data_IF_710943564109
#
_entry.id   IF_710943564109
#
_cell.length_a   1.000
_cell.length_b   1.000
_cell.length_c   1.000
_cell.angle_alpha   90.00
_cell.angle_beta   90.00
_cell.angle_gamma   90.00
#
_symmetry.space_group_name_H-M   'P 1'
#
loop_
_entity.id
_entity.type
_entity.pdbx_description
1 polymer ?
#
# COMPACT_ATOMS: atom_id res chain seq x y z
N UNK A 1 -17.07 31.75 4.62
CA UNK A 1 -16.67 30.31 4.68
C UNK A 1 -16.85 29.47 3.13
N UNK A 2 -17.17 30.35 1.82
CA UNK A 2 -17.25 29.62 0.94
C UNK A 2 -15.86 29.42 0.40
N UNK A 3 -15.21 30.96 0.33
CA UNK A 3 -13.81 31.34 0.24
C UNK A 3 -12.57 30.06 -0.02
N UNK A 4 -12.87 29.47 1.50
CA UNK A 4 -11.77 28.48 1.89
C UNK A 4 -11.94 27.32 1.35
N UNK A 5 -13.13 26.64 1.41
CA UNK A 5 -13.56 25.56 0.61
C UNK A 5 -12.97 25.59 -0.53
N UNK A 6 -13.62 26.63 -1.20
CA UNK A 6 -13.34 26.66 -2.81
C UNK A 6 -11.61 26.66 -2.97
N UNK A 7 -10.76 27.81 -2.14
CA UNK A 7 -9.43 27.54 -2.43
C UNK A 7 -8.66 26.63 -1.92
N UNK A 8 -9.14 25.35 -0.99
CA UNK A 8 -8.94 23.92 -1.03
C UNK A 8 -8.99 22.85 -2.43
N UNK A 9 -10.49 23.53 -2.98
CA UNK A 9 -10.06 22.18 -4.54
C UNK A 9 -9.69 23.23 -5.06
N UNK A 10 -9.75 24.09 -5.43
CA UNK A 10 -8.67 25.08 -6.15
C UNK A 10 -7.68 24.57 -6.55
N UNK A 11 -7.04 24.11 -4.74
CA UNK A 11 -5.47 23.79 -4.80
C UNK A 11 -5.13 22.34 -4.94
N UNK A 12 -6.36 21.38 -4.73
CA UNK A 12 -6.41 20.18 -5.16
C UNK A 12 -6.49 20.06 -6.34
N UNK A 13 -7.66 20.69 -7.39
CA UNK A 13 -7.03 20.51 -9.04
C UNK A 13 -5.85 20.52 -9.63
N UNK A 14 -5.36 21.77 -9.01
CA UNK A 14 -3.95 22.25 -9.59
C UNK A 14 -2.46 20.89 -9.47
N UNK A 15 -3.31 20.39 -8.28
CA UNK A 15 -2.15 19.36 -7.79
C UNK A 15 -2.54 17.70 -8.89
N UNK A 16 -3.30 17.66 -8.86
CA UNK A 16 -4.38 16.77 -9.53
C UNK A 16 -4.05 16.60 -10.61
N UNK A 17 -3.96 17.61 -11.37
CA UNK A 17 -4.09 17.72 -13.10
C UNK A 17 -2.60 18.13 -13.19
N UNK A 18 -1.94 18.72 -12.54
CA UNK A 18 -0.26 19.32 -12.61
C UNK A 18 0.43 17.88 -12.63
N UNK A 19 -0.04 17.41 -11.49
CA UNK A 19 1.47 16.28 -10.62
C UNK A 19 0.71 14.81 -10.62
N UNK A 20 -0.63 14.74 -10.44
CA UNK A 20 -1.05 13.40 -9.69
C UNK A 20 -1.38 12.61 -11.19
N UNK A 21 -1.84 13.62 -11.98
CA UNK A 21 -2.20 12.75 -13.24
C UNK A 21 -1.41 12.29 -14.12
N UNK A 22 -0.51 13.40 -14.82
CA UNK A 22 0.91 12.21 -15.22
C UNK A 22 1.02 11.52 -14.48
N UNK A 23 1.37 11.05 -13.39
CA UNK A 23 2.14 10.09 -12.34
C UNK A 23 1.19 9.40 -12.62
N UNK A 24 -0.40 9.12 -12.47
CA UNK A 24 -1.34 8.21 -12.74
C UNK A 24 -1.21 7.30 -14.17
N UNK A 25 -1.04 7.95 -15.31
CA UNK A 25 -1.09 8.15 -16.43
C UNK A 25 0.11 7.07 -16.59
N UNK A 26 1.41 7.39 -16.67
CA UNK A 26 2.53 6.83 -16.52
C UNK A 26 2.41 5.41 -15.73
N UNK A 27 2.12 5.42 -14.43
CA UNK A 27 1.44 4.03 -13.32
C UNK A 27 0.38 3.13 -14.05
N UNK A 28 -0.38 3.87 -14.67
CA UNK A 28 -1.38 2.79 -15.46
C UNK A 28 -0.11 2.07 -16.77
N UNK A 29 0.66 2.84 -17.75
CA UNK A 29 1.44 2.22 -18.46
C UNK A 29 2.10 1.23 -18.33
N UNK A 30 2.88 1.31 -17.10
CA UNK A 30 3.67 0.66 -16.52
C UNK A 30 2.94 -0.68 -15.64
N UNK A 31 2.24 -0.11 -15.21
CA UNK A 31 1.19 -1.47 -14.64
C UNK A 31 0.78 -2.02 -15.18
N UNK A 32 0.45 -1.90 -16.60
CA UNK A 32 0.04 -3.29 -17.65
C UNK A 32 0.95 -3.91 -17.98
N UNK A 33 2.07 -3.01 -17.75
CA UNK A 33 3.28 -4.53 -18.30
C UNK A 33 3.42 -5.57 -16.91
N UNK A 34 3.52 -4.78 -16.17
CA UNK A 34 3.57 -5.88 -14.88
C UNK A 34 2.37 -6.45 -14.74
N UNK A 35 1.15 -6.44 -15.00
CA UNK A 35 0.26 -7.21 -15.23
C UNK A 35 0.30 -8.16 -16.04
N UNK A 36 0.58 -7.82 -17.67
CA UNK A 36 1.35 -8.96 -18.70
C UNK A 36 2.10 -9.67 -17.73
N UNK A 37 3.08 -9.55 -17.61
CA UNK A 37 4.25 -10.44 -16.37
C UNK A 37 3.97 -11.06 -15.76
N UNK A 38 2.76 -10.29 -14.63
CA UNK A 38 2.23 -11.32 -13.52
C UNK A 38 1.47 -12.42 -14.30
N UNK A 39 0.49 -12.17 -15.38
CA UNK A 39 -0.26 -12.98 -15.81
C UNK A 39 0.58 -14.77 -16.57
N UNK A 40 1.75 -14.02 -17.23
CA UNK A 40 2.43 -15.15 -18.00
C UNK A 40 2.99 -15.68 -16.81
N UNK A 41 3.45 -15.29 -16.12
CA UNK A 41 4.29 -16.03 -14.49
C UNK A 41 3.00 -17.37 -14.17
N UNK A 42 1.63 -16.56 -13.94
CA UNK A 42 0.43 -17.32 -13.39
C UNK A 42 0.11 -18.41 -14.13
N UNK A 43 0.25 -18.12 -15.63
CA UNK A 43 -0.25 -19.19 -16.90
C UNK A 43 0.65 -20.58 -16.67
N UNK A 44 2.19 -19.99 -16.56
CA UNK A 44 2.99 -21.19 -16.69
C UNK A 44 2.17 -21.76 -15.26
N UNK A 45 2.41 -21.57 -14.20
CA UNK A 45 1.83 -22.25 -13.24
C UNK A 45 0.46 -23.07 -13.12
N UNK A 46 -0.80 -22.03 -14.36
CA UNK A 46 -2.01 -22.81 -13.94
C UNK A 46 -1.48 -23.72 -14.96
N UNK A 47 -0.63 -23.73 -15.98
CA UNK A 47 0.14 -24.82 -16.85
C UNK A 47 0.44 -25.88 -16.05
N UNK A 48 1.07 -25.91 -15.21
CA UNK A 48 1.72 -26.93 -14.12
C UNK A 48 0.28 -27.52 -13.41
N UNK A 49 -0.63 -26.57 -12.91
CA UNK A 49 -1.66 -27.28 -12.18
C UNK A 49 -2.54 -28.31 -13.13
N UNK A 50 -2.76 -27.66 -14.38
CA UNK A 50 -3.22 -28.29 -15.26
C UNK A 50 -2.98 -29.55 -15.46
N UNK A 51 -2.01 -30.37 -14.95
CA UNK A 51 -1.28 -32.11 -15.36
C UNK A 51 -1.28 -32.87 -13.78
N UNK A 52 -1.75 -31.95 -13.14
CA UNK A 52 -2.35 -32.96 -11.72
C UNK A 52 -4.04 -33.75 -12.39
N UNK A 53 -4.54 -34.15 -11.55
CA UNK A 53 -5.98 -34.97 -11.43
C UNK A 53 -6.88 -33.83 -11.86
N UNK A 54 -8.35 -33.57 -12.64
CA UNK A 54 -9.42 -33.44 -12.77
C UNK A 54 -9.68 -33.07 -10.76
N UNK A 55 -10.12 -31.97 -10.29
CA UNK A 55 -10.40 -31.83 -8.75
C UNK A 55 -11.22 -30.81 -8.95
N UNK A 56 -12.83 -31.22 -8.12
CA UNK A 56 -13.60 -29.74 -8.31
C UNK A 56 -13.14 -28.87 -7.16
N UNK A 57 -12.57 -27.56 -6.91
CA UNK A 57 -12.54 -27.01 -6.01
C UNK A 57 -13.69 -25.49 -5.96
N UNK A 58 -14.42 -25.68 -6.61
CA UNK A 58 -15.53 -24.79 -6.77
C UNK A 58 -16.98 -25.10 -6.33
N UNK A 59 -16.72 -26.39 -5.83
CA UNK A 59 -17.96 -27.02 -5.41
C UNK A 59 -18.13 -26.35 -3.59
N UNK A 60 -19.59 -25.99 -3.65
CA UNK A 60 -20.09 -25.37 -2.06
C UNK A 60 -19.16 -23.97 -1.98
N UNK A 61 -19.07 -23.15 -3.14
CA UNK A 61 -18.78 -21.80 -3.20
C UNK A 61 -18.81 -21.18 -1.41
N UNK A 62 -20.32 -20.49 -1.73
CA UNK A 62 -21.02 -20.51 -0.28
C UNK A 62 -19.97 -20.58 1.20
N UNK A 63 -19.82 -21.88 1.21
CA UNK A 63 -19.87 -22.64 2.55
C UNK A 63 -17.64 -22.03 2.38
N UNK A 64 -17.43 -22.17 1.34
CA UNK A 64 -15.84 -21.44 1.39
C UNK A 64 -15.31 -20.01 0.82
N UNK A 65 -16.56 -19.46 0.70
CA UNK A 65 -16.08 -18.07 1.12
C UNK A 65 -16.31 -17.24 2.27
N UNK A 66 -17.84 -18.53 3.28
CA UNK A 66 -17.66 -17.75 4.89
C UNK A 66 -16.55 -18.45 5.35
N UNK A 67 -15.89 -19.36 5.04
CA UNK A 67 -14.91 -19.86 5.67
C UNK A 67 -13.56 -19.29 5.47
N UNK A 68 -13.27 -18.37 4.36
CA UNK A 68 -12.34 -17.96 3.97
C UNK A 68 -12.47 -16.62 4.79
N UNK A 69 -13.81 -15.96 4.30
CA UNK A 69 -14.37 -14.56 5.38
C UNK A 69 -13.88 -14.68 7.11
N UNK A 70 -14.45 -16.28 7.63
CA UNK A 70 -14.07 -16.29 9.19
C UNK A 70 -12.40 -16.53 9.11
N UNK A 71 -11.85 -17.36 8.66
CA UNK A 71 -10.31 -17.38 8.66
C UNK A 71 -10.00 -15.62 8.70
N UNK A 72 -9.93 -14.82 7.67
CA UNK A 72 -9.81 -13.54 7.23
C UNK A 72 -10.21 -12.60 8.81
N UNK A 73 -11.46 -12.41 9.10
CA UNK A 73 -11.62 -12.07 10.22
C UNK A 73 -11.45 -12.67 11.83
N UNK A 74 -11.18 -13.90 11.64
CA UNK A 74 -10.32 -14.33 13.11
C UNK A 74 -9.17 -14.68 12.81
N UNK A 75 -8.35 -13.54 12.56
CA UNK A 75 -6.80 -13.12 12.79
C UNK A 75 -6.44 -13.22 14.18
N UNK A 76 -7.50 -13.31 14.84
CA UNK A 76 -6.90 -14.03 16.89
C UNK A 76 -6.18 -14.95 16.89
N UNK A 77 -6.02 -15.94 15.63
CA UNK A 77 -4.35 -16.65 15.59
C UNK A 77 -3.02 -15.75 15.36
N UNK A 78 -3.35 -15.21 15.01
CA UNK A 78 -2.07 -13.85 14.69
C UNK A 78 -1.77 -13.28 16.31
N UNK A 79 -2.87 -13.30 16.87
CA UNK A 79 -2.62 -12.26 18.02
C UNK A 79 -2.33 -13.62 19.27
N UNK A 80 -2.36 -15.17 19.08
CA UNK A 80 -1.93 -15.81 19.77
C UNK A 80 -0.54 -15.60 20.54
N UNK A 81 0.43 -14.95 19.69
CA UNK A 81 1.62 -14.20 20.28
C UNK A 81 1.70 -13.00 20.00
N UNK A 82 1.49 -12.12 21.01
CA UNK A 82 1.26 -10.84 20.93
C UNK A 82 2.47 -10.02 20.09
N UNK A 83 3.75 -10.38 20.21
CA UNK A 83 4.87 -9.65 19.32
C UNK A 83 4.38 -9.67 17.74
N UNK A 84 4.15 -11.08 17.03
CA UNK A 84 4.01 -10.82 15.39
C UNK A 84 2.75 -10.43 15.58
N UNK A 85 1.58 -10.51 16.50
CA UNK A 85 0.41 -9.94 16.34
C UNK A 85 0.56 -8.63 16.56
N UNK A 86 1.43 -7.74 17.19
CA UNK A 86 1.18 -6.54 16.81
C UNK A 86 2.10 -5.81 15.52
N UNK A 87 3.28 -6.52 15.67
CA UNK A 87 4.23 -6.37 14.34
C UNK A 87 2.76 -7.03 12.63
N UNK A 88 2.15 -7.73 12.77
CA UNK A 88 1.72 -8.43 11.54
C UNK A 88 -0.14 -6.98 11.13
N UNK A 89 -0.64 -6.50 12.90
CA UNK A 89 -1.38 -5.52 12.81
C UNK A 89 -0.98 -4.38 12.41
N UNK A 90 -0.02 -3.78 12.96
CA UNK A 90 0.47 -2.21 12.22
C UNK A 90 0.62 -2.42 10.92
N UNK A 91 1.39 -3.37 10.43
CA UNK A 91 1.62 -3.06 8.57
C UNK A 91 0.64 -3.67 7.83
N UNK A 92 -0.35 -4.58 8.25
CA UNK A 92 -1.51 -4.74 7.86
C UNK A 92 -2.56 -3.66 7.58
N UNK A 93 -3.21 -3.28 9.32
CA UNK A 93 -3.82 -1.73 9.10
C UNK A 93 -3.23 -0.84 8.68
N UNK A 94 -1.91 -0.57 8.87
CA UNK A 94 -1.57 0.38 8.54
C UNK A 94 -1.46 0.40 6.83
N UNK A 95 -1.09 -0.16 6.02
CA UNK A 95 -1.41 -0.34 4.67
C UNK A 95 -2.62 -0.32 3.92
N UNK A 96 -3.76 -0.48 4.91
CA UNK A 96 -5.03 -0.36 4.10
C UNK A 96 -5.08 1.00 4.84
N UNK A 97 -4.87 2.09 5.49
CA UNK A 97 -5.24 3.47 5.88
C UNK A 97 -4.22 3.93 4.82
N UNK A 98 -3.03 3.80 4.57
CA UNK A 98 -2.27 4.40 3.22
C UNK A 98 -2.63 4.30 2.19
N UNK A 99 -3.39 2.91 2.12
CA UNK A 99 -4.14 2.40 0.69
C UNK A 99 -5.68 3.79 0.66
N UNK A 100 -6.31 3.60 1.41
CA UNK A 100 -7.71 4.14 1.68
C UNK A 100 -7.37 5.45 1.07
N UNK A 101 -6.20 6.67 1.42
CA UNK A 101 -6.10 7.90 0.94
C UNK A 101 -6.00 8.03 -0.31
N UNK A 102 -5.21 7.06 -0.86
CA UNK A 102 -5.06 7.12 -2.24
C UNK A 102 -6.33 6.74 -3.10
N UNK A 103 -7.00 5.67 -2.73
CA UNK A 103 -8.46 5.31 -3.26
C UNK A 103 -9.14 6.73 -3.36
N UNK A 104 -9.33 7.68 -1.95
CA UNK A 104 -10.52 8.66 -2.25
C UNK A 104 -10.11 9.81 -3.28
N UNK A 105 -8.46 10.17 -3.33
CA UNK A 105 -8.07 10.60 -4.37
C UNK A 105 -7.85 10.46 -5.76
N UNK A 106 -8.32 9.40 -5.76
CA UNK A 106 -8.61 8.92 -7.47
C UNK A 106 -9.98 8.74 -7.81
N UNK A 107 -10.66 8.44 -6.54
CA UNK A 107 -12.05 8.35 -6.91
C UNK A 107 -12.88 9.50 -6.74
N UNK A 108 -11.95 10.75 -6.13
CA UNK A 108 -12.38 12.03 -6.65
C UNK A 108 -11.99 12.62 -8.06
N UNK A 109 -11.07 12.32 -8.48
CA UNK A 109 -10.91 12.41 -10.10
C UNK A 109 -11.46 12.12 -11.07
N UNK A 110 -12.10 11.05 -10.51
CA UNK A 110 -13.17 10.21 -11.44
C UNK A 110 -14.42 10.95 -11.38
N UNK A 111 -14.48 10.54 -10.21
CA UNK A 111 -16.54 11.22 -10.21
C UNK A 111 -16.48 12.81 -10.15
N UNK A 112 -15.32 13.38 -9.41
CA UNK A 112 -15.73 15.14 -9.77
C UNK A 112 -15.26 15.59 -7.91
N UNK A 113 -14.36 16.51 -8.57
CA UNK A 113 -13.20 16.29 -7.66
C UNK A 113 -13.96 17.23 -5.72
N UNK A 114 -14.85 17.02 -5.50
CA UNK A 114 -15.51 17.29 -4.99
C UNK A 114 -16.13 16.66 -4.08
N UNK A 115 -16.14 15.29 -4.73
CA UNK A 115 -16.75 14.07 -3.89
C UNK A 115 -15.98 13.37 -3.88
N UNK A 116 -15.20 12.56 -2.92
CA UNK A 116 -16.17 12.99 -1.38
C UNK A 116 -15.91 14.46 -1.09
N UNK A 117 -16.97 14.89 0.07
CA UNK A 117 -16.89 16.06 0.59
C UNK A 117 -15.36 16.46 1.48
N UNK A 118 -15.50 17.17 1.19
CA UNK A 118 -14.15 18.15 1.99
C UNK A 118 -13.35 17.36 3.09
N UNK A 119 -14.13 16.91 4.11
CA UNK A 119 -13.89 16.51 5.32
C UNK A 119 -13.39 14.87 4.57
N UNK A 120 -14.27 14.38 4.52
CA UNK A 120 -13.80 13.01 4.10
C UNK A 120 -12.12 12.99 3.53
N UNK A 121 -11.80 13.71 2.85
CA UNK A 121 -10.56 13.94 1.78
C UNK A 121 -9.60 13.96 2.79
N UNK A 122 -9.57 14.97 3.62
CA UNK A 122 -8.80 15.22 5.01
C UNK A 122 -8.80 14.36 6.09
N UNK A 123 -9.61 13.43 6.38
CA UNK A 123 -9.63 12.56 6.95
C UNK A 123 -8.93 11.39 6.63
N UNK A 124 -8.82 11.06 5.29
CA UNK A 124 -8.18 10.10 4.16
C UNK A 124 -6.98 10.26 4.43
N UNK A 125 -6.29 11.91 3.99
CA UNK A 125 -5.19 12.55 4.43
C UNK A 125 -4.51 11.99 5.58
N UNK A 126 -4.81 12.21 6.88
CA UNK A 126 -4.69 11.82 8.33
C UNK A 126 -4.56 10.90 8.07
N UNK A 127 -5.63 9.52 7.82
CA UNK A 127 -5.29 7.97 7.88
C UNK A 127 -4.02 7.58 7.54
N UNK A 128 -3.65 8.04 6.13
CA UNK A 128 -3.19 7.46 5.43
C UNK A 128 -1.34 8.48 5.99
N UNK A 129 -1.24 9.47 6.32
CA UNK A 129 -0.09 9.57 7.51
C UNK A 129 0.02 8.06 8.53
N UNK A 130 -0.45 8.27 9.39
CA UNK A 130 -0.94 7.64 10.27
C UNK A 130 -0.69 6.08 9.82
N UNK A 131 -1.34 5.50 8.84
CA UNK A 131 -1.19 4.32 8.24
C UNK A 131 0.65 4.07 8.14
N UNK A 132 1.16 4.87 7.33
CA UNK A 132 2.61 4.99 6.41
C UNK A 132 3.34 4.37 7.98
N UNK A 133 3.17 5.41 9.40
CA UNK A 133 3.82 5.82 10.27
C UNK A 133 3.60 4.34 11.32
N UNK A 134 2.22 3.24 11.42
CA UNK A 134 2.21 2.30 11.26
C UNK A 134 3.15 1.45 10.55
N UNK A 135 3.01 1.02 9.43
CA UNK A 135 3.66 0.38 8.51
C UNK A 135 5.53 0.61 8.51
N UNK A 136 6.20 1.80 9.08
CA UNK A 136 7.44 1.90 9.45
C UNK A 136 7.75 1.01 10.88
N UNK A 137 6.58 1.50 11.93
CA UNK A 137 6.77 0.55 13.11
C UNK A 137 6.13 -0.48 12.67
N UNK A 138 5.87 -1.09 12.40
CA UNK A 138 5.36 -2.51 12.00
C UNK A 138 7.21 -3.34 11.78
N UNK A 139 6.91 -2.68 10.64
CA UNK A 139 8.41 -2.78 10.00
C UNK A 139 10.07 -2.74 10.53
N UNK A 140 10.38 -1.74 11.76
CA UNK A 140 11.29 -1.79 12.58
C UNK A 140 10.97 -3.40 13.73
N UNK A 141 10.09 -3.48 14.20
CA UNK A 141 9.71 -4.36 15.18
C UNK A 141 9.94 -5.65 14.38
N UNK A 142 9.62 -5.85 13.17
CA UNK A 142 10.06 -7.12 12.23
C UNK A 142 11.14 -7.21 11.63
N UNK A 143 11.99 -6.35 11.65
CA UNK A 143 13.70 -6.66 11.37
C UNK A 143 14.08 -6.85 12.97
N UNK A 144 13.75 -5.98 13.67
CA UNK A 144 14.07 -6.50 15.23
C UNK A 144 14.05 -7.75 15.42
N UNK A 145 12.82 -8.42 15.47
CA UNK A 145 12.31 -9.59 15.42
C UNK A 145 13.25 -10.55 14.77
N UNK A 146 13.76 -10.42 13.82
CA UNK A 146 14.55 -11.44 12.57
C UNK A 146 15.76 -11.21 12.77
N UNK A 147 16.40 -9.63 13.44
CA UNK A 147 17.73 -9.83 12.58
C UNK A 147 18.35 -9.58 14.30
N UNK A 148 17.81 -9.01 15.49
CA UNK A 148 18.14 -9.36 16.86
C UNK A 148 17.85 -10.49 17.49
N UNK A 149 16.71 -10.85 18.02
CA UNK A 149 15.91 -11.46 18.14
C UNK A 149 16.13 -13.34 17.94
N UNK A 150 16.52 -12.90 16.41
CA UNK A 150 15.95 -14.78 15.98
C UNK A 150 15.40 -15.74 16.24
N UNK A 151 13.89 -16.00 16.47
CA UNK A 151 13.70 -17.74 17.00
C UNK A 151 14.05 -18.20 16.23
N UNK A 152 13.77 -19.46 16.89
CA UNK A 152 14.96 -20.43 16.33
C UNK A 152 14.19 -21.50 14.97
N UNK A 153 12.78 -21.09 15.09
CA UNK A 153 11.61 -21.61 13.68
C UNK A 153 11.47 -20.35 12.80
N UNK A 154 11.95 -19.13 12.50
CA UNK A 154 12.51 -18.44 11.47
C UNK A 154 13.95 -18.45 10.67
N UNK A 155 13.13 -19.08 9.59
CA UNK A 155 14.54 -19.27 8.22
C UNK A 155 14.37 -17.84 7.52
N UNK A 156 15.86 -16.87 7.81
CA UNK A 156 15.83 -15.69 7.92
C UNK A 156 16.86 -16.20 6.14
N UNK A 157 16.19 -15.08 5.24
CA UNK A 157 16.93 -15.15 3.83
C UNK A 157 17.69 -13.84 3.66
N UNK A 158 18.28 -13.35 3.05
CA UNK A 158 19.13 -11.93 2.65
C UNK A 158 17.80 -11.30 1.80
N UNK A 159 17.15 -12.45 0.99
CA UNK A 159 15.52 -11.48 0.39
C UNK A 159 14.81 -10.58 1.50
N UNK A 160 14.85 -11.32 2.44
CA UNK A 160 13.44 -10.77 3.59
C UNK A 160 14.10 -8.87 4.26
N UNK A 161 15.34 -8.75 3.95
CA UNK A 161 15.69 -7.50 4.05
C UNK A 161 15.48 -6.71 2.99
N UNK A 162 15.34 -7.17 2.06
CA UNK A 162 15.29 -6.28 0.51
C UNK A 162 13.55 -5.81 0.87
N UNK A 163 13.06 -6.43 0.66
CA UNK A 163 11.86 -6.20 0.72
C UNK A 163 11.16 -5.09 2.06
N UNK A 164 11.87 -4.66 3.02
CA UNK A 164 11.64 -3.89 4.13
C UNK A 164 12.42 -3.08 3.64
N UNK A 165 13.52 -2.88 3.42
CA UNK A 165 14.12 -1.83 2.64
C UNK A 165 13.64 -0.85 1.60
N UNK A 166 12.98 -1.60 0.71
CA UNK A 166 12.17 -0.91 -0.54
C UNK A 166 11.29 -0.39 0.14
N UNK A 167 10.16 -0.79 1.25
CA UNK A 167 8.86 -0.20 1.83
C UNK A 167 9.45 0.83 2.63
N UNK A 168 10.09 0.77 3.06
CA UNK A 168 11.14 1.71 3.89
C UNK A 168 11.07 3.20 3.04
N UNK A 169 11.91 2.62 1.65
CA UNK A 169 12.58 3.80 1.08
C UNK A 169 10.95 4.64 0.45
N UNK A 170 9.93 4.08 0.16
CA UNK A 170 8.85 4.00 -0.40
C UNK A 170 8.37 5.19 0.46
N UNK A 171 8.08 4.86 1.66
CA UNK A 171 7.22 5.54 2.82
C UNK A 171 8.19 6.64 2.98
N UNK A 172 9.05 6.44 3.31
CA UNK A 172 9.96 7.84 3.71
C UNK A 172 9.72 8.71 2.57
N UNK A 173 10.51 8.16 1.13
CA UNK A 173 10.09 9.50 -0.12
C UNK A 173 8.80 9.88 0.11
N UNK A 174 7.61 9.06 0.10
CA UNK A 174 6.17 9.65 0.30
C UNK A 174 6.03 10.77 1.14
N UNK A 175 6.59 10.56 2.43
CA UNK A 175 6.41 11.83 3.38
C UNK A 175 7.42 12.93 2.69
N UNK A 176 8.26 12.47 2.30
CA UNK A 176 8.94 14.02 2.04
C UNK A 176 8.72 14.63 0.51
N UNK A 177 7.98 14.00 -0.38
CA UNK A 177 7.16 14.03 -1.40
C UNK A 177 6.17 15.01 -0.93
N UNK A 178 5.24 14.70 0.19
CA UNK A 178 3.93 15.38 0.90
C UNK A 178 4.62 16.38 1.47
N UNK A 179 5.64 16.11 2.28
CA UNK A 179 6.08 17.72 3.00
C UNK A 179 6.81 18.64 2.43
N UNK A 180 7.31 18.44 1.27
CA UNK A 180 8.18 19.73 0.37
C UNK A 180 6.78 20.41 -0.66
N UNK A 181 5.41 19.06 -0.84
CA UNK A 181 4.83 20.14 -1.78
C UNK A 181 3.60 21.18 -0.78
N UNK A 182 3.90 20.43 0.59
CA UNK A 182 3.42 21.39 1.86
C UNK A 182 4.29 22.41 1.94
N UNK A 183 5.67 22.79 2.16
CA UNK A 183 6.09 23.94 2.13
C UNK A 183 6.70 24.73 1.11
N UNK A 184 6.64 23.85 -0.27
CA UNK A 184 6.41 24.72 -1.29
C UNK A 184 4.93 25.35 -1.92
N UNK A 185 3.79 25.40 -1.41
CA UNK A 185 2.60 25.83 -1.97
C UNK A 185 2.29 27.71 -1.43
N UNK A 186 3.13 28.27 -1.02
CA UNK A 186 3.38 29.50 -0.57
C UNK A 186 1.98 30.51 -0.83
N UNK A 187 0.79 29.53 -0.53
CA UNK A 187 -0.51 30.39 0.19
C UNK A 187 -1.42 29.71 0.57
N UNK A 188 -1.05 29.76 1.62
CA UNK A 188 -2.37 29.21 2.75
C UNK A 188 -3.12 28.02 2.37
N UNK A 189 -2.81 26.80 2.49
CA UNK A 189 -3.25 25.72 2.42
C UNK A 189 -4.36 25.75 3.55
N UNK A 190 -5.46 24.84 3.83
CA UNK A 190 -6.22 25.46 5.31
C UNK A 190 -5.27 24.98 6.60
N UNK A 191 -5.26 26.24 7.63
CA UNK A 191 -4.68 26.45 9.06
C UNK A 191 -4.89 25.01 10.19
N UNK A 192 -5.04 24.33 9.13
CA UNK A 192 -5.03 22.65 10.10
C UNK A 192 -4.48 21.64 9.24
N UNK A 193 -3.30 22.08 8.38
CA UNK A 193 -2.60 20.78 8.09
C UNK A 193 -2.25 19.88 9.07
N UNK A 194 -1.46 20.62 9.87
CA UNK A 194 -0.82 19.85 11.03
C UNK A 194 -1.59 18.52 11.37
N UNK A 195 -3.25 19.13 11.87
CA UNK A 195 -4.51 18.21 11.88
C UNK A 195 -4.42 17.09 10.96
N UNK A 196 -3.95 17.21 9.90
CA UNK A 196 -4.75 16.40 8.61
C UNK A 196 -3.69 15.76 7.66
N UNK A 197 -1.93 15.95 8.43
CA UNK A 197 -1.30 15.80 7.55
C UNK A 197 -0.40 15.92 8.68
N UNK A 198 0.18 15.52 10.02
CA UNK A 198 1.11 15.91 11.09
C UNK A 198 2.55 15.21 10.53
N UNK A 199 3.27 14.57 9.92
CA UNK A 199 4.28 13.63 9.51
C UNK A 199 4.77 14.86 8.29
N UNK A 200 3.90 15.60 7.16
CA UNK A 200 4.44 15.96 5.84
C UNK A 200 4.29 17.52 6.88
N UNK A 201 3.98 18.03 7.43
CA UNK A 201 3.66 19.28 8.10
C UNK A 201 5.20 19.49 8.91
N UNK A 202 4.90 18.69 9.69
CA UNK A 202 6.63 18.49 10.43
C UNK A 202 7.84 18.70 9.17
N UNK A 203 7.92 17.37 8.59
CA UNK A 203 8.76 17.49 7.68
C UNK A 203 8.51 18.85 6.52
N UNK A 204 7.74 19.40 6.49
CA UNK A 204 7.25 21.15 5.66
C UNK A 204 8.49 21.79 6.17
N UNK A 205 8.21 21.81 7.71
CA UNK A 205 9.55 22.97 8.81
C UNK A 205 10.72 22.88 8.25
N UNK A 206 11.18 22.05 7.92
CA UNK A 206 12.49 21.51 7.89
C UNK A 206 13.09 21.51 6.71
N UNK A 207 12.42 20.95 5.64
CA UNK A 207 12.77 21.32 4.11
C UNK A 207 12.76 22.66 3.54
N UNK A 208 13.81 23.17 2.99
CA UNK A 208 13.92 24.46 2.41
C UNK A 208 13.28 24.41 0.90
N UNK A 209 12.88 25.43 0.67
CA UNK A 209 12.31 25.88 -0.84
C UNK A 209 12.84 27.39 -1.10
N UNK A 210 12.49 27.33 -2.64
CA UNK A 210 13.33 28.26 -2.93
C UNK A 210 12.38 29.61 -3.37
N UNK A 211 12.46 31.02 -3.40
CA UNK A 211 12.10 32.23 -3.37
C UNK A 211 11.33 32.19 -4.68
N UNK A 212 12.22 31.37 -6.14
CA UNK A 212 11.70 31.48 -7.26
C UNK A 212 10.60 29.95 -7.32
N UNK A 213 9.17 30.30 -7.72
CA UNK A 213 8.10 29.61 -8.06
C UNK A 213 8.48 27.95 -9.32
N UNK A 214 9.13 28.21 -9.78
CA UNK A 214 10.14 26.94 -10.81
C UNK A 214 10.64 26.31 -10.44
N UNK A 215 11.61 26.65 -9.65
CA UNK A 215 12.34 25.83 -8.77
C UNK A 215 11.74 25.04 -7.84
N UNK A 216 10.98 25.30 -7.49
CA UNK A 216 10.32 24.64 -6.48
C UNK A 216 9.11 23.31 -7.28
N UNK A 217 8.37 24.14 -8.15
CA UNK A 217 7.90 23.03 -9.32
C UNK A 217 8.48 21.95 -9.75
N UNK A 218 10.07 22.26 -9.81
CA UNK A 218 11.29 21.07 -10.21
C UNK A 218 11.25 19.93 -9.33
N UNK A 219 11.32 20.67 -7.79
CA UNK A 219 11.34 19.68 -7.00
C UNK A 219 10.24 19.17 -6.37
N UNK A 220 9.12 19.39 -6.55
CA UNK A 220 8.18 18.66 -6.41
C UNK A 220 8.04 17.48 -7.35
N UNK A 221 8.22 18.05 -8.94
CA UNK A 221 8.29 16.46 -9.81
C UNK A 221 9.43 15.75 -9.30
N UNK A 222 10.74 16.24 -9.38
CA UNK A 222 11.79 15.35 -9.08
C UNK A 222 11.44 14.74 -7.69
N UNK A 223 10.69 15.09 -6.56
CA UNK A 223 10.44 14.33 -5.45
C UNK A 223 9.37 12.98 -5.91
N UNK A 224 8.42 13.82 -6.26
CA UNK A 224 7.38 12.56 -7.03
C UNK A 224 8.10 11.76 -7.75
N UNK A 225 9.26 11.53 -8.93
CA UNK A 225 9.80 10.58 -9.69
C UNK A 225 10.82 9.66 -8.63
N UNK A 226 11.33 10.40 -7.58
CA UNK A 226 12.36 9.89 -6.86
C UNK A 226 11.06 8.25 -5.47
N UNK A 227 10.12 8.79 -5.63
CA UNK A 227 9.03 8.39 -4.85
C UNK A 227 8.31 7.08 -5.69
N UNK A 228 7.76 7.68 -6.95
CA UNK A 228 7.03 7.02 -7.76
C UNK A 228 7.77 5.60 -8.32
N UNK A 229 9.11 5.78 -8.57
CA UNK A 229 10.23 4.87 -9.47
C UNK A 229 10.46 3.64 -8.61
N UNK A 230 10.95 3.73 -7.28
CA UNK A 230 11.03 2.79 -6.14
C UNK A 230 9.72 2.08 -5.57
N UNK A 231 8.72 2.72 -5.83
CA UNK A 231 7.24 1.98 -5.42
C UNK A 231 6.80 1.29 -6.90
N UNK A 232 7.52 1.52 -8.43
CA UNK A 232 7.37 0.90 -9.03
C UNK A 232 8.08 -0.33 -9.11
N UNK A 233 9.48 -0.21 -8.89
CA UNK A 233 10.65 -1.12 -8.50
C UNK A 233 10.06 -2.04 -7.46
N UNK A 234 9.50 -2.13 -6.45
CA UNK A 234 9.11 -2.56 -5.35
C UNK A 234 8.14 -3.68 -5.66
N UNK A 235 7.17 -3.07 -6.80
CA UNK A 235 5.95 -3.59 -6.96
C UNK A 235 6.20 -4.61 -7.98
N UNK A 236 7.13 -4.33 -8.97
CA UNK A 236 7.77 -5.60 -9.94
C UNK A 236 8.21 -6.30 -9.47
N UNK A 237 9.32 -5.90 -8.27
CA UNK A 237 9.96 -7.13 -7.37
C UNK A 237 9.16 -8.35 -6.88
N UNK A 238 7.83 -7.58 -6.39
CA UNK A 238 7.02 -8.29 -5.66
C UNK A 238 6.31 -9.39 -6.91
N UNK A 239 5.71 -8.57 -7.94
CA UNK A 239 5.28 -9.86 -8.53
C UNK A 239 5.95 -11.09 -9.66
N UNK A 240 7.40 -10.33 -9.64
CA UNK A 240 8.23 -11.48 -10.23
C UNK A 240 9.04 -12.05 -9.33
N UNK A 241 9.95 -11.58 -8.08
CA UNK A 241 10.53 -12.67 -7.64
C UNK A 241 10.06 -13.43 -6.40
N UNK A 242 8.60 -14.05 -6.60
CA UNK A 242 7.45 -14.24 -5.89
C UNK A 242 7.93 -14.00 -3.84
N UNK A 243 7.78 -12.84 -3.74
CA UNK A 243 8.04 -12.44 -2.69
C UNK A 243 6.99 -12.72 -1.20
N UNK A 244 7.92 -12.92 -0.36
CA UNK A 244 6.78 -12.87 0.75
C UNK A 244 5.30 -12.42 1.12
N UNK A 245 5.59 -11.12 0.51
CA UNK A 245 4.54 -10.05 0.23
C UNK A 245 3.02 -10.58 -0.44
N UNK A 246 3.61 -11.65 -1.40
CA UNK A 246 2.84 -12.37 -2.31
C UNK A 246 1.36 -12.86 -1.31
N UNK A 247 2.06 -13.40 -0.04
CA UNK A 247 0.87 -13.88 0.63
C UNK A 247 -0.44 -12.92 1.15
N UNK A 248 -0.45 -11.74 1.33
CA UNK A 248 -1.74 -11.09 0.90
C UNK A 248 -2.35 -11.63 0.32
N UNK A 249 -2.38 -12.01 -0.90
CA UNK A 249 -3.78 -12.65 -1.81
C UNK A 249 -3.24 -14.28 -2.11
N UNK A 250 -1.98 -14.73 -1.86
CA UNK A 250 -1.65 -16.22 -1.90
C UNK A 250 -2.78 -16.98 -0.50
N UNK A 251 -2.53 -16.27 0.54
CA UNK A 251 -3.02 -16.77 1.90
C UNK A 251 -4.62 -17.18 1.37
N UNK A 252 -5.46 -16.16 1.58
CA UNK A 252 -6.54 -16.20 1.33
C UNK A 252 -7.22 -16.78 0.03
N UNK A 253 -6.60 -16.93 -1.43
CA UNK A 253 -7.04 -18.04 -2.21
C UNK A 253 -6.55 -19.62 -1.61
N UNK A 254 -5.20 -19.64 -1.18
CA UNK A 254 -5.53 -20.87 -0.66
C UNK A 254 -6.60 -21.84 0.45
N UNK A 255 -6.99 -20.33 1.32
CA UNK A 255 -7.95 -21.02 2.42
C UNK A 255 -9.61 -21.21 1.54
N UNK A 256 -9.65 -20.18 0.39
CA UNK A 256 -10.49 -20.28 -0.58
C UNK A 256 -10.48 -21.91 -1.35
N UNK A 257 -9.69 -22.45 -1.48
CA UNK A 257 -9.02 -23.76 -2.22
C UNK A 257 -8.55 -24.56 -1.58
N UNK A 258 -8.66 -24.39 -0.42
CA UNK A 258 -8.38 -25.86 0.92
C UNK A 258 -9.35 -27.25 0.70
N UNK A 259 -8.81 -28.38 1.08
CA UNK A 259 -9.92 -29.31 1.09
C UNK A 259 -11.04 -28.95 1.74
N UNK A 260 -12.34 -29.22 1.76
CA UNK A 260 -13.45 -29.02 2.58
C UNK A 260 -13.60 -30.53 3.05
N UNK A 261 -12.98 -31.62 2.48
CA UNK A 261 -13.12 -33.26 2.92
C UNK A 261 -12.12 -33.24 4.57
N UNK A 262 -12.62 -34.27 5.40
CA UNK A 262 -11.78 -34.87 6.37
C UNK A 262 -10.50 -34.95 6.37
N UNK A 263 -9.85 -34.24 6.95
CA UNK A 263 -8.36 -34.70 7.31
C UNK A 263 -8.23 -35.87 6.92
N UNK A 264 -7.48 -36.39 5.85
CA UNK A 264 -6.48 -38.10 6.06
C UNK A 264 -7.74 -38.58 5.05
N UNK A 265 -8.69 -37.98 3.98
CA UNK A 265 -9.92 -38.96 3.01
C UNK A 265 -8.79 -38.94 1.86
N UNK A 266 -8.61 -40.18 1.83
CA UNK A 266 -8.18 -40.81 0.46
C UNK A 266 -9.04 -40.62 -0.55
N UNK A 267 -8.43 -40.39 -1.37
CA UNK A 267 -9.32 -40.45 -3.04
C UNK A 267 -9.62 -41.76 -3.23
N UNK A 268 -10.71 -42.60 -4.21
CA UNK A 268 -10.74 -43.68 -3.99
C UNK A 268 -10.36 -43.82 -5.23
N UNK A 269 -9.36 -44.77 -5.91
CA UNK A 269 -8.77 -45.35 -6.83
C UNK A 269 -10.05 -45.68 -7.71
#
# INVERSE_FOLDING_TARGET
MNSARELFWTQQEVYILKVFLPIIIGVLIFSSVLVLLFALGFFRRYLLWRRGHKENRFDRVVARLNTTLAVAFAHYRVFKEAYPGIMHFLVVWGAIFLVSGKIVRLFSYVVGLTIPPQAVFLYASFVSEIGGLMIIIGGIIAIIRRYIVRPPRLDNKPDDALVFLWVFVVLVTGYLTKGYRIAASDVGSPTDWFLWSPVGYYLSKILPTFLTEHKNEILVWHRAIIHTVPAFVLLAYVFISRTRLQHIWLSPLNVFFRSLKSKGALEPI
#
